data_IF_029334654414
#
_entry.id   IF_029334654414
#
_cell.length_a   1.000
_cell.length_b   1.000
_cell.length_c   1.000
_cell.angle_alpha   90.00
_cell.angle_beta   90.00
_cell.angle_gamma   90.00
#
_symmetry.space_group_name_H-M   'P 1'
#
loop_
_entity.id
_entity.type
_entity.pdbx_description
1 polymer ?
#
# COMPACT_ATOMS: atom_id res chain seq x y z
N UNK A 1 -21.81 20.70 72.77
CA UNK A 1 -21.25 20.01 72.16
C UNK A 1 -21.51 18.20 71.49
N UNK A 2 -22.27 17.68 71.79
CA UNK A 2 -22.41 16.61 70.77
C UNK A 2 -23.07 17.18 69.86
N UNK A 3 -24.03 18.49 69.16
CA UNK A 3 -24.40 18.71 68.29
C UNK A 3 -23.35 19.21 66.99
N UNK A 4 -22.53 20.14 67.47
CA UNK A 4 -20.76 20.51 66.95
C UNK A 4 -19.64 18.95 66.74
N UNK A 5 -19.75 18.08 67.40
CA UNK A 5 -19.47 16.96 67.24
C UNK A 5 -19.54 16.17 66.54
N UNK A 6 -21.24 15.93 66.10
CA UNK A 6 -22.18 15.53 64.93
C UNK A 6 -21.62 16.44 63.65
N UNK A 7 -21.79 17.62 63.75
CA UNK A 7 -21.13 18.71 62.45
C UNK A 7 -20.25 18.33 61.80
N UNK A 8 -19.19 18.20 63.15
CA UNK A 8 -18.13 17.78 62.67
C UNK A 8 -17.56 16.55 61.58
N UNK A 9 -18.00 15.40 62.44
CA UNK A 9 -18.31 13.99 61.22
C UNK A 9 -18.82 14.24 60.24
N UNK A 10 -20.00 14.80 59.78
CA UNK A 10 -20.77 14.78 59.03
C UNK A 10 -19.77 15.83 57.58
N UNK A 11 -18.96 16.66 57.95
CA UNK A 11 -18.41 17.79 57.10
C UNK A 11 -16.70 16.55 56.84
N UNK A 12 -16.22 15.90 57.39
CA UNK A 12 -15.08 15.21 57.53
C UNK A 12 -15.96 13.72 56.61
N UNK A 13 -17.05 13.63 56.55
CA UNK A 13 -17.54 12.49 55.76
C UNK A 13 -18.14 12.90 54.15
N UNK A 14 -17.97 13.99 54.40
CA UNK A 14 -18.48 14.78 52.61
C UNK A 14 -16.91 14.93 52.53
N UNK A 15 -16.48 15.29 53.29
CA UNK A 15 -14.80 15.69 52.54
C UNK A 15 -14.15 14.38 51.85
N UNK A 16 -14.47 13.60 52.83
CA UNK A 16 -13.78 11.74 52.57
C UNK A 16 -14.36 11.73 50.79
N UNK A 17 -15.84 11.88 51.11
CA UNK A 17 -16.30 11.31 49.30
C UNK A 17 -16.09 12.28 48.50
N UNK A 18 -16.06 13.50 48.90
CA UNK A 18 -15.69 14.18 47.33
C UNK A 18 -14.02 14.04 47.04
N UNK A 19 -12.90 13.86 48.04
CA UNK A 19 -11.74 13.35 47.62
C UNK A 19 -11.89 11.91 46.94
N UNK A 20 -13.08 10.88 47.34
CA UNK A 20 -12.56 9.45 46.60
C UNK A 20 -13.89 9.69 45.25
N UNK A 21 -14.20 10.74 45.19
CA UNK A 21 -15.01 11.12 43.60
C UNK A 21 -14.11 11.95 42.96
N UNK A 22 -13.30 12.72 43.23
CA UNK A 22 -11.76 13.64 42.77
C UNK A 22 -10.75 12.28 42.44
N UNK A 23 -10.48 11.05 43.09
CA UNK A 23 -9.57 10.21 42.70
C UNK A 23 -10.38 9.03 42.13
N UNK A 24 -11.61 8.84 41.72
CA UNK A 24 -12.51 7.69 40.26
C UNK A 24 -12.18 8.53 39.01
N UNK A 25 -12.89 10.22 39.09
CA UNK A 25 -12.54 11.28 38.22
C UNK A 25 -11.31 11.61 37.44
N UNK A 26 -9.77 10.78 38.58
CA UNK A 26 -8.93 10.88 37.68
C UNK A 26 -8.16 9.79 37.00
N UNK A 27 -8.60 8.40 37.25
CA UNK A 27 -8.58 7.12 36.65
C UNK A 27 -9.18 7.25 35.20
N UNK A 28 -10.00 8.11 34.49
CA UNK A 28 -9.86 7.91 33.46
C UNK A 28 -9.50 8.72 32.59
N UNK A 29 -8.17 9.04 31.83
CA UNK A 29 -7.02 8.95 30.72
C UNK A 29 -6.84 8.32 30.44
N UNK A 30 -6.77 7.85 29.20
CA UNK A 30 -6.07 7.17 28.40
C UNK A 30 -4.25 7.77 28.50
N UNK A 31 -3.41 6.35 29.09
CA UNK A 31 -2.20 6.27 28.79
C UNK A 31 -1.62 5.83 27.76
N UNK A 32 -0.64 6.26 27.03
CA UNK A 32 -0.52 5.33 25.59
C UNK A 32 -0.21 4.12 26.21
N UNK A 33 -0.67 2.84 25.78
CA UNK A 33 -0.30 1.47 25.74
C UNK A 33 0.93 0.84 24.74
N UNK A 34 2.17 1.06 25.62
CA UNK A 34 3.33 0.12 24.78
C UNK A 34 2.62 -1.57 25.27
N UNK A 35 2.91 -2.15 24.08
CA UNK A 35 2.84 -3.78 24.65
C UNK A 35 4.07 -3.92 24.64
N UNK A 36 4.29 -4.94 26.01
CA UNK A 36 5.29 -5.43 26.02
C UNK A 36 4.82 -6.80 26.19
N UNK A 37 4.95 -7.52 24.86
CA UNK A 37 4.24 -8.94 24.90
C UNK A 37 5.57 -9.81 25.74
N UNK A 38 5.18 -11.00 26.62
CA UNK A 38 5.90 -11.66 26.76
C UNK A 38 5.54 -12.83 26.36
N UNK A 39 6.50 -13.41 25.47
CA UNK A 39 6.76 -14.81 25.01
C UNK A 39 5.60 -15.93 25.89
N UNK A 40 4.47 -16.45 25.85
CA UNK A 40 4.11 -17.79 25.79
C UNK A 40 2.96 -18.36 24.87
N UNK A 41 3.31 -18.78 23.93
CA UNK A 41 2.08 -20.19 23.32
C UNK A 41 0.61 -19.62 22.74
N UNK A 42 0.76 -19.44 20.71
CA UNK A 42 0.68 -20.62 20.38
C UNK A 42 -1.00 -20.87 20.05
N UNK A 43 -1.64 -20.48 19.12
CA UNK A 43 -2.61 -21.16 17.76
C UNK A 43 -3.62 -20.30 17.28
N UNK A 44 -3.51 -19.76 16.50
CA UNK A 44 -3.87 -19.29 15.05
C UNK A 44 -3.54 -18.25 14.45
N UNK A 45 -3.05 -18.85 13.15
CA UNK A 45 -2.69 -17.60 12.30
C UNK A 45 -2.78 -16.34 12.16
N UNK A 46 -2.12 -15.76 11.69
CA UNK A 46 -1.66 -14.50 10.86
C UNK A 46 -2.45 -13.46 10.74
N UNK A 47 -2.20 -12.25 11.20
CA UNK A 47 -1.84 -10.51 11.09
C UNK A 47 -0.63 -10.26 11.88
N UNK A 48 0.10 -10.10 10.93
CA UNK A 48 1.42 -9.30 11.07
C UNK A 48 0.87 -8.42 9.71
N UNK A 49 0.49 -7.08 9.95
CA UNK A 49 0.31 -6.28 8.69
C UNK A 49 1.45 -5.07 9.10
N UNK A 50 2.47 -5.28 8.70
CA UNK A 50 3.71 -3.91 8.21
C UNK A 50 3.42 -2.47 8.59
N UNK A 51 4.27 -1.85 9.81
CA UNK A 51 4.33 -0.51 10.00
C UNK A 51 5.26 -0.36 8.98
N UNK A 52 5.84 -0.69 7.94
CA UNK A 52 6.44 -0.31 6.98
C UNK A 52 6.48 -0.67 5.48
N UNK A 53 5.57 0.03 5.47
CA UNK A 53 4.86 -0.17 3.62
C UNK A 53 5.54 0.99 2.76
N UNK A 54 6.94 1.19 2.67
CA UNK A 54 7.44 2.07 1.38
C UNK A 54 6.27 1.07 0.44
N UNK A 55 4.78 1.98 0.10
CA UNK A 55 4.04 1.67 -0.93
C UNK A 55 4.90 1.80 -2.02
N UNK A 56 5.75 0.66 -2.77
CA UNK A 56 5.81 0.59 -3.58
C UNK A 56 5.23 0.39 -5.20
N UNK A 57 4.80 1.13 -6.04
CA UNK A 57 3.71 0.72 -7.03
C UNK A 57 4.91 0.21 -8.17
N UNK A 58 4.81 -0.78 -8.69
CA UNK A 58 5.08 -1.66 -10.14
C UNK A 58 4.08 -0.84 -11.23
N UNK A 59 4.82 -0.21 -12.44
CA UNK A 59 4.19 0.16 -13.38
C UNK A 59 4.85 -0.28 -15.01
N UNK A 60 4.49 -0.84 -15.65
CA UNK A 60 4.62 -1.16 -16.83
C UNK A 60 4.32 -0.37 -17.63
N UNK A 61 5.56 0.40 -18.76
CA UNK A 61 5.11 1.76 -19.71
C UNK A 61 5.36 0.63 -20.83
N UNK A 62 4.17 0.36 -21.48
CA UNK A 62 4.36 -0.38 -23.05
C UNK A 62 4.18 0.55 -24.20
N UNK A 63 5.26 0.31 -24.91
CA UNK A 63 5.00 1.04 -26.62
C UNK A 63 4.43 0.20 -27.53
N UNK A 64 4.49 0.68 -28.80
CA UNK A 64 4.34 0.03 -30.19
C UNK A 64 3.16 -0.66 -29.83
N UNK A 65 2.08 -0.53 -29.05
CA UNK A 65 0.87 -1.27 -28.71
C UNK A 65 0.28 -0.85 -29.92
N UNK A 66 -0.53 -1.78 -30.84
CA UNK A 66 -1.75 -1.63 -32.30
C UNK A 66 -2.54 -0.21 -31.50
N UNK A 67 -3.20 0.40 -32.34
CA UNK A 67 -4.38 1.53 -32.41
C UNK A 67 -5.62 1.27 -32.03
N UNK A 68 -5.62 -0.09 -32.45
CA UNK A 68 -6.82 -1.13 -32.05
C UNK A 68 -6.82 -1.71 -30.64
N UNK A 69 -5.74 -1.54 -30.05
CA UNK A 69 -5.78 -2.27 -28.63
C UNK A 69 -6.76 -1.58 -28.10
N UNK A 70 -6.91 -2.77 -26.66
CA UNK A 70 -7.72 -2.21 -25.71
C UNK A 70 -7.28 -2.65 -24.43
N UNK A 71 -7.77 -2.24 -23.15
CA UNK A 71 -7.17 -2.15 -21.61
C UNK A 71 -7.09 -4.26 -21.45
N UNK A 72 -8.07 -4.54 -22.45
CA UNK A 72 -8.71 -6.14 -21.98
C UNK A 72 -7.44 -6.76 -23.10
N UNK A 73 -7.08 -6.21 -23.89
CA UNK A 73 -6.23 -7.18 -24.55
C UNK A 73 -4.73 -7.07 -24.55
N UNK A 74 -4.38 -6.20 -23.48
CA UNK A 74 -3.22 -5.34 -22.79
C UNK A 74 -3.37 -6.79 -21.61
N UNK A 75 -4.24 -6.88 -21.37
CA UNK A 75 -4.21 -7.93 -19.72
C UNK A 75 -4.12 -9.25 -19.95
N UNK A 76 -4.98 -9.35 -21.05
CA UNK A 76 -4.37 -10.83 -22.03
C UNK A 76 -3.41 -10.64 -22.50
N UNK A 77 -2.38 -10.30 -23.09
CA UNK A 77 -0.95 -10.10 -23.32
C UNK A 77 -0.14 -10.16 -22.36
N UNK A 78 -0.57 -9.65 -20.94
CA UNK A 78 0.43 -9.95 -19.98
C UNK A 78 0.12 -11.05 -19.45
N UNK A 79 -0.72 -11.02 -19.41
CA UNK A 79 -1.12 -12.47 -18.52
C UNK A 79 -1.38 -13.80 -19.34
N UNK A 80 -0.90 -14.08 -20.46
CA UNK A 80 -0.48 -15.11 -21.54
C UNK A 80 1.00 -15.62 -21.65
N UNK A 81 1.61 -14.18 -21.66
CA UNK A 81 2.79 -14.27 -21.69
C UNK A 81 3.95 -14.28 -20.94
N UNK A 82 3.29 -13.52 -19.43
CA UNK A 82 4.44 -13.38 -18.64
C UNK A 82 3.62 -13.91 -16.84
N UNK A 83 2.24 -14.85 -17.18
CA UNK A 83 1.40 -14.74 -16.07
C UNK A 83 0.86 -13.30 -14.72
N UNK A 84 1.58 -12.62 -15.16
CA UNK A 84 1.26 -11.07 -15.07
C UNK A 84 -0.07 -10.72 -14.30
N UNK A 85 -0.19 -10.58 -13.13
CA UNK A 85 -1.50 -9.89 -12.65
C UNK A 85 -1.42 -8.19 -12.64
N UNK A 86 -2.46 -6.99 -13.23
CA UNK A 86 -2.35 -6.07 -13.13
C UNK A 86 -3.23 -5.82 -11.85
N UNK A 87 -2.89 -4.94 -11.05
CA UNK A 87 -3.66 -4.19 -9.95
C UNK A 87 -4.78 -3.69 -10.74
N UNK A 88 -6.04 -4.41 -9.86
CA UNK A 88 -7.44 -3.82 -10.25
C UNK A 88 -7.65 -4.15 -11.84
N UNK A 89 -6.83 -5.17 -12.55
CA UNK A 89 -7.51 -5.60 -14.21
C UNK A 89 -7.49 -4.20 -14.83
N UNK A 90 -8.64 -3.70 -15.37
CA UNK A 90 -8.80 -2.84 -16.82
C UNK A 90 -8.70 -1.65 -15.51
N UNK A 91 -8.73 -1.44 -14.70
CA UNK A 91 -8.71 -0.59 -13.64
C UNK A 91 -7.69 0.41 -13.60
N UNK A 92 -6.37 -0.78 -13.35
CA UNK A 92 -5.22 -0.31 -13.91
C UNK A 92 -4.11 -0.45 -14.84
N UNK A 93 -4.82 -0.10 -15.59
CA UNK A 93 -4.55 -0.05 -17.50
C UNK A 93 -5.00 1.60 -17.93
N UNK A 94 -3.44 2.24 -18.41
CA UNK A 94 -4.04 3.91 -18.60
C UNK A 94 -3.49 3.50 -20.00
N UNK A 95 -4.31 3.72 -20.98
CA UNK A 95 -3.94 3.83 -22.20
C UNK A 95 -3.82 5.28 -22.72
N UNK A 96 -2.84 5.68 -23.20
CA UNK A 96 -2.27 7.39 -23.45
C UNK A 96 -2.53 7.95 -24.89
N UNK A 97 -3.56 8.86 -24.55
CA UNK A 97 -3.83 9.49 -26.08
C UNK A 97 -2.89 10.84 -26.52
N UNK A 98 -3.24 10.70 -27.99
CA UNK A 98 -1.65 11.58 -28.00
C UNK A 98 -3.10 13.35 -28.41
N UNK A 99 -2.42 14.18 -28.60
CA UNK A 99 -2.95 15.55 -28.49
C UNK A 99 -4.23 15.42 -29.35
N UNK A 100 -4.17 14.68 -30.59
CA UNK A 100 -4.93 14.66 -31.78
C UNK A 100 -6.44 13.74 -31.25
N UNK A 101 -6.20 13.32 -29.87
CA UNK A 101 -7.68 12.32 -29.53
C UNK A 101 -7.34 10.58 -29.95
N UNK A 102 -5.89 10.68 -30.60
CA UNK A 102 -5.90 9.20 -31.39
C UNK A 102 -5.18 8.57 -30.28
N UNK A 103 -5.17 7.23 -29.99
CA UNK A 103 -4.11 6.75 -28.95
C UNK A 103 -2.76 6.39 -29.99
N UNK A 104 -2.01 6.70 -28.45
CA UNK A 104 0.04 7.46 -28.86
C UNK A 104 0.67 5.35 -29.00
N UNK A 105 -0.30 4.51 -28.44
CA UNK A 105 0.59 3.34 -29.10
C UNK A 105 1.36 3.32 -27.82
N UNK A 106 0.94 3.76 -26.51
CA UNK A 106 1.52 4.07 -25.68
C UNK A 106 0.08 3.58 -24.07
N UNK A 107 0.81 2.68 -23.06
CA UNK A 107 -0.18 2.18 -21.78
C UNK A 107 0.90 2.32 -21.01
N UNK A 108 0.30 2.53 -19.76
CA UNK A 108 0.83 2.13 -18.19
C UNK A 108 -0.39 1.22 -17.46
N UNK A 109 0.40 0.03 -17.02
CA UNK A 109 0.01 -1.00 -16.66
C UNK A 109 0.47 -1.15 -14.92
N UNK A 110 -0.28 -0.82 -14.38
CA UNK A 110 -0.03 -1.27 -12.79
C UNK A 110 -0.21 -2.92 -12.49
N UNK A 111 0.98 -2.86 -12.12
CA UNK A 111 0.78 -4.39 -11.53
C UNK A 111 1.07 -4.64 -9.79
N UNK A 112 0.27 -6.00 -9.54
CA UNK A 112 0.37 -6.38 -8.12
C UNK A 112 1.61 -6.83 -7.29
N UNK A 113 2.54 -7.66 -7.93
CA UNK A 113 3.55 -7.36 -7.35
C UNK A 113 4.78 -7.27 -8.34
N UNK A 114 6.26 -7.50 -7.64
CA UNK A 114 7.14 -7.14 -8.48
C UNK A 114 7.58 -8.27 -8.99
N UNK A 115 7.11 -9.89 -8.56
CA UNK A 115 7.38 -11.14 -9.58
C UNK A 115 6.31 -10.56 -10.81
N UNK A 116 5.08 -10.17 -10.74
CA UNK A 116 4.80 -9.91 -11.78
C UNK A 116 5.20 -8.60 -12.89
N UNK A 117 5.77 -7.97 -12.59
CA UNK A 117 6.36 -6.79 -13.16
C UNK A 117 8.01 -7.85 -13.94
N UNK A 118 8.79 -8.38 -12.72
CA UNK A 118 10.14 -9.04 -13.76
C UNK A 118 9.08 -10.23 -14.97
N UNK A 119 8.14 -10.83 -14.52
CA UNK A 119 7.50 -11.61 -15.41
C UNK A 119 7.22 -11.09 -16.92
N UNK A 120 6.88 -9.84 -16.78
CA UNK A 120 6.05 -9.17 -17.56
C UNK A 120 8.02 -8.40 -18.57
N UNK A 121 8.72 -8.53 -18.22
CA UNK A 121 9.61 -7.66 -18.38
C UNK A 121 10.65 -8.93 -19.18
N UNK A 122 10.30 -10.24 -18.71
CA UNK A 122 10.89 -11.28 -19.11
C UNK A 122 10.24 -11.53 -20.99
N UNK A 123 9.33 -10.98 -21.09
CA UNK A 123 8.60 -11.24 -22.28
C UNK A 123 8.24 -9.77 -23.46
N UNK A 124 9.40 -8.75 -22.14
CA UNK A 124 9.62 -7.53 -24.04
C UNK A 124 9.38 -8.32 -25.23
N UNK A 125 9.72 -7.10 -25.79
CA UNK A 125 9.95 -7.46 -27.94
C UNK A 125 8.60 -8.82 -28.32
N UNK A 126 7.87 -9.20 -27.53
CA UNK A 126 6.99 -9.70 -27.93
C UNK A 126 5.86 -9.32 -28.98
N UNK A 127 5.28 -9.82 -29.55
CA UNK A 127 4.51 -9.40 -30.87
C UNK A 127 2.65 -9.44 -30.68
N UNK A 128 2.36 -7.99 -30.38
CA UNK A 128 1.01 -8.39 -30.09
C UNK A 128 0.16 -7.83 -31.70
N UNK A 129 0.29 -9.11 -32.17
CA UNK A 129 -0.25 -8.86 -33.70
C UNK A 129 0.80 -9.04 -34.67
N UNK A 130 0.85 -7.50 -35.78
CA UNK A 130 1.51 -7.15 -36.46
C UNK A 130 2.23 -6.44 -36.04
N UNK A 131 2.64 -6.15 -34.43
CA UNK A 131 3.30 -4.60 -34.11
C UNK A 131 4.04 -5.58 -33.34
N UNK A 132 5.76 -5.23 -32.70
CA UNK A 132 6.21 -5.35 -31.78
C UNK A 132 6.04 -4.53 -30.53
N UNK A 133 5.54 -5.17 -29.35
CA UNK A 133 5.19 -4.42 -28.15
C UNK A 133 6.72 -4.22 -27.59
N UNK A 134 7.56 -2.62 -27.10
CA UNK A 134 8.63 -2.21 -26.52
C UNK A 134 8.12 -2.00 -25.19
N UNK A 135 8.24 -3.12 -24.46
CA UNK A 135 7.95 -2.81 -22.77
C UNK A 135 8.95 -2.32 -22.13
N UNK A 136 8.82 -0.82 -21.58
CA UNK A 136 10.16 0.05 -20.76
C UNK A 136 9.32 -0.17 -19.52
N UNK A 137 10.26 -0.76 -18.48
CA UNK A 137 10.09 -0.94 -16.74
C UNK A 137 10.21 0.43 -16.58
N UNK A 138 8.84 1.16 -15.63
CA UNK A 138 8.82 2.22 -14.94
C UNK A 138 8.38 2.22 -13.25
N UNK A 139 9.57 1.79 -12.78
CA UNK A 139 9.32 1.57 -10.74
C UNK A 139 9.24 3.15 -10.54
N UNK A 140 7.97 2.91 -10.02
CA UNK A 140 7.59 4.28 -9.51
C UNK A 140 7.79 4.11 -7.88
N UNK A 141 8.56 4.62 -6.77
CA UNK A 141 8.48 4.78 -5.38
C UNK A 141 7.20 5.49 -5.00
N UNK A 142 6.54 4.91 -3.94
CA UNK A 142 5.67 6.54 -3.09
C UNK A 142 6.34 6.36 -1.61
N UNK A 143 6.75 7.25 -1.76
CA UNK A 143 6.71 7.70 -0.14
C UNK A 143 5.64 8.72 0.57
N UNK A 144 4.94 8.87 1.38
CA UNK A 144 4.01 8.98 1.83
C UNK A 144 3.07 10.62 0.94
N UNK A 145 4.49 11.34 0.54
CA UNK A 145 4.06 12.45 -0.32
C UNK A 145 4.36 12.87 -1.42
N UNK A 146 5.37 12.13 -2.22
CA UNK A 146 6.35 12.32 -3.23
C UNK A 146 6.73 10.51 -3.68
N UNK A 147 6.28 10.84 -5.43
CA UNK A 147 6.44 9.47 -6.15
C UNK A 147 7.61 9.94 -7.12
N UNK A 148 8.65 8.70 -7.00
CA UNK A 148 9.86 8.40 -7.05
C UNK A 148 10.03 8.05 -8.64
N UNK A 149 10.77 8.17 -9.61
CA UNK A 149 10.73 7.49 -10.75
C UNK A 149 12.12 6.47 -10.82
N UNK A 150 12.55 5.58 -10.77
CA UNK A 150 14.27 5.19 -11.14
C UNK A 150 14.39 5.44 -12.48
N UNK A 151 15.88 5.75 -12.67
CA UNK A 151 16.15 5.45 -13.97
C UNK A 151 16.06 4.10 -14.84
N UNK A 152 16.69 3.79 -15.84
CA UNK A 152 16.33 2.73 -16.29
C UNK A 152 17.90 1.78 -15.95
N UNK A 153 18.66 2.85 -16.02
CA UNK A 153 19.73 1.92 -15.44
C UNK A 153 19.84 1.67 -13.99
N UNK A 154 19.26 1.95 -13.22
CA UNK A 154 19.01 1.27 -11.77
C UNK A 154 18.01 0.71 -11.80
N UNK A 155 16.88 0.25 -12.75
CA UNK A 155 16.26 -0.68 -12.77
C UNK A 155 16.95 -1.66 -13.26
N UNK A 156 17.84 -1.97 -14.38
CA UNK A 156 18.79 -3.31 -15.01
C UNK A 156 19.84 -3.86 -13.77
N UNK A 157 20.29 -2.39 -13.27
CA UNK A 157 21.48 -3.28 -11.87
C UNK A 157 19.91 -4.03 -10.91
N UNK A 158 19.08 -3.26 -10.49
CA UNK A 158 18.48 -4.22 -9.36
C UNK A 158 18.18 -5.50 -10.49
N UNK A 159 17.45 -5.89 -11.04
CA UNK A 159 16.82 -7.18 -11.96
C UNK A 159 18.24 -8.15 -11.71
N UNK A 160 18.92 -7.21 -12.21
CA UNK A 160 20.46 -8.47 -12.33
C UNK A 160 21.23 -8.79 -11.14
N UNK A 161 20.84 -7.62 -9.74
CA UNK A 161 21.20 -8.37 -8.79
C UNK A 161 19.96 -9.11 -7.74
N UNK A 162 18.90 -9.25 -8.03
CA UNK A 162 17.72 -9.98 -8.07
C UNK A 162 17.49 -11.16 -8.89
N UNK A 163 17.85 -11.50 -9.68
CA UNK A 163 17.88 -12.72 -10.52
C UNK A 163 19.01 -14.07 -10.36
#
# INVERSE_FOLDING_TARGET
>A
QQQQQQQKQQQQQQQKQQQQQQQQLKQEQPSPTQPQINEDQKRSNEQIDDENQSNEGFVVKMRGLPWSATADDIIKFLSILGEAKVRGGTAGVHLTMAREGRPSGEAYVEMESEEDLKAALKKDREHMGNRYIEGEIIIYYYNNTNVYRMSHCVILIFILIYS
#
